data_IF_596281388281
#
_entry.id   IF_596281388281
#
_cell.length_a   1.000
_cell.length_b   1.000
_cell.length_c   1.000
_cell.angle_alpha   90.00
_cell.angle_beta   90.00
_cell.angle_gamma   90.00
#
_symmetry.space_group_name_H-M   'P 1'
#
loop_
_entity.id
_entity.type
_entity.pdbx_description
1 polymer ?
#
# COMPACT_ATOMS: atom_id res chain seq x y z
N UNK A 1 10.24 -59.75 -13.87
CA UNK A 1 10.31 -60.97 -13.01
C UNK A 1 9.06 -60.70 -11.81
N UNK A 2 8.14 -61.52 -11.76
CA UNK A 2 7.13 -61.89 -10.71
C UNK A 2 6.70 -60.50 -9.89
N UNK A 3 5.66 -59.85 -9.84
CA UNK A 3 4.43 -59.67 -9.00
C UNK A 3 4.84 -60.72 -7.41
N UNK A 4 4.36 -60.16 -6.33
CA UNK A 4 3.13 -59.77 -5.71
C UNK A 4 3.45 -59.55 -4.11
N UNK A 5 2.46 -58.42 -4.08
CA UNK A 5 0.87 -58.57 -3.36
C UNK A 5 1.36 -58.73 -1.86
N UNK A 6 0.54 -57.94 -0.71
CA UNK A 6 -1.07 -57.64 -0.61
C UNK A 6 -0.77 -57.40 1.13
N UNK A 7 -1.76 -56.27 1.64
CA UNK A 7 -3.18 -55.90 2.06
C UNK A 7 -3.15 -56.86 3.31
N UNK A 8 -3.47 -55.94 4.29
CA UNK A 8 -5.18 -56.64 4.99
C UNK A 8 -5.28 -55.11 6.07
N UNK A 9 -6.48 -54.98 5.55
CA UNK A 9 -7.14 -53.74 6.44
C UNK A 9 -8.10 -54.51 7.59
N UNK A 10 -8.42 -53.80 8.65
CA UNK A 10 -9.65 -54.03 9.59
C UNK A 10 -9.78 -52.95 10.16
N UNK A 11 -10.74 -52.51 10.98
CA UNK A 11 -11.80 -52.56 10.88
C UNK A 11 -12.58 -52.40 11.86
N UNK A 12 -13.36 -50.98 12.26
CA UNK A 12 -14.93 -51.22 12.67
C UNK A 12 -14.52 -51.46 14.36
N UNK A 13 -15.25 -49.87 15.20
CA UNK A 13 -16.49 -50.00 15.77
C UNK A 13 -16.81 -49.02 17.13
N UNK A 14 -18.02 -48.03 16.78
CA UNK A 14 -18.31 -47.37 17.93
C UNK A 14 -18.64 -47.93 18.72
N UNK A 15 -18.79 -47.65 20.14
CA UNK A 15 -19.60 -47.57 21.52
C UNK A 15 -19.32 -46.45 22.14
N UNK A 16 -20.94 -46.16 22.99
CA UNK A 16 -21.32 -44.92 23.66
C UNK A 16 -20.59 -44.72 25.05
N UNK A 17 -21.01 -43.46 25.21
CA UNK A 17 -20.87 -42.41 26.53
C UNK A 17 -20.77 -43.45 28.16
N UNK A 18 -20.99 -42.84 28.56
CA UNK A 18 -21.41 -42.40 29.98
C UNK A 18 -21.30 -41.28 30.42
N UNK A 19 -21.88 -40.72 31.15
CA UNK A 19 -22.82 -39.24 32.42
C UNK A 19 -20.89 -39.53 33.59
N UNK A 20 -20.27 -38.92 33.66
CA UNK A 20 -20.25 -38.36 35.29
C UNK A 20 -19.43 -37.31 35.44
N UNK A 21 -20.66 -35.93 36.80
CA UNK A 21 -20.23 -34.97 36.93
C UNK A 21 -19.25 -35.19 38.05
N UNK A 22 -18.82 -33.71 38.88
CA UNK A 22 -18.11 -33.44 40.25
C UNK A 22 -17.42 -32.67 39.76
N UNK A 23 -17.02 -31.20 40.64
CA UNK A 23 -15.97 -31.12 40.89
C UNK A 23 -15.84 -29.63 40.48
N UNK A 24 -16.89 -28.23 41.46
CA UNK A 24 -16.33 -26.92 41.50
C UNK A 24 -15.35 -26.97 42.99
N UNK A 25 -14.21 -25.97 42.05
CA UNK A 25 -13.52 -25.50 42.50
C UNK A 25 -13.26 -24.01 42.33
N UNK A 26 -13.76 -23.26 42.79
CA UNK A 26 -13.58 -21.73 42.74
C UNK A 26 -12.26 -21.14 43.65
N UNK A 27 -11.87 -20.58 43.15
CA UNK A 27 -10.08 -20.21 43.76
C UNK A 27 -10.59 -18.71 43.79
N UNK A 28 -10.37 -17.87 44.54
CA UNK A 28 -11.04 -16.60 44.50
C UNK A 28 -9.11 -16.25 44.99
N UNK A 29 -8.95 -15.53 43.57
CA UNK A 29 -7.90 -14.13 43.13
C UNK A 29 -8.15 -12.86 44.34
N UNK A 30 -7.22 -12.68 45.52
CA UNK A 30 -7.18 -11.26 46.07
C UNK A 30 -6.63 -10.19 44.92
N UNK A 31 -7.51 -9.60 44.63
CA UNK A 31 -6.60 -7.89 43.58
C UNK A 31 -6.20 -7.40 44.96
N UNK A 32 -4.52 -7.16 45.09
CA UNK A 32 -4.29 -6.21 45.73
C UNK A 32 -4.15 -5.04 44.79
N UNK A 33 -4.97 -3.92 44.80
CA UNK A 33 -4.46 -2.37 44.35
C UNK A 33 -3.13 -2.12 44.64
N UNK A 34 -2.47 -1.87 43.65
CA UNK A 34 -1.31 -1.00 44.27
C UNK A 34 -1.65 0.49 42.94
N UNK A 35 -1.39 0.90 43.81
CA UNK A 35 -1.83 3.07 43.33
C UNK A 35 -0.59 3.67 42.46
N UNK A 36 -1.70 3.80 40.86
CA UNK A 36 -0.98 4.53 39.95
C UNK A 36 -0.34 5.42 40.91
N UNK A 37 0.99 5.86 40.57
CA UNK A 37 2.00 7.31 40.92
C UNK A 37 2.44 7.27 39.33
N UNK A 38 1.58 8.42 38.52
CA UNK A 38 1.70 8.74 37.47
C UNK A 38 3.15 9.72 37.36
N UNK A 39 4.35 9.40 37.20
CA UNK A 39 5.20 10.38 36.95
C UNK A 39 5.36 11.08 35.18
N UNK A 40 4.84 12.68 34.66
CA UNK A 40 4.52 13.21 33.78
C UNK A 40 6.11 12.13 32.83
N UNK A 41 6.00 11.55 32.30
CA UNK A 41 6.73 11.03 31.29
C UNK A 41 6.88 12.88 30.32
N UNK A 42 7.74 13.73 30.04
CA UNK A 42 8.09 14.33 29.47
C UNK A 42 8.05 13.82 28.10
N UNK A 43 6.87 14.35 27.11
CA UNK A 43 6.85 13.83 25.79
C UNK A 43 8.39 14.19 24.80
N UNK A 44 8.95 12.92 24.49
CA UNK A 44 10.06 13.29 24.07
C UNK A 44 9.59 13.88 22.30
N UNK A 45 10.18 15.24 22.22
CA UNK A 45 9.55 15.83 21.01
C UNK A 45 10.19 14.77 19.62
N UNK A 46 9.49 14.41 19.24
CA UNK A 46 9.48 14.15 17.72
C UNK A 46 9.58 15.15 16.79
N UNK A 47 10.70 15.27 15.36
CA UNK A 47 10.76 16.31 15.42
C UNK A 47 9.81 16.55 13.93
N UNK A 48 10.04 17.64 13.65
CA UNK A 48 8.82 18.19 12.70
C UNK A 48 9.61 17.67 11.26
N UNK A 49 8.22 17.21 10.50
CA UNK A 49 9.00 15.94 9.01
C UNK A 49 10.32 16.54 8.91
N UNK A 50 10.89 15.49 8.57
CA UNK A 50 12.36 15.37 7.74
C UNK A 50 12.58 16.23 6.90
N UNK A 51 13.81 16.84 7.33
CA UNK A 51 14.32 18.12 6.37
C UNK A 51 14.33 18.10 4.80
N UNK A 52 14.27 18.37 3.87
CA UNK A 52 14.29 17.36 2.02
C UNK A 52 15.79 17.15 2.33
N UNK A 53 16.61 17.35 2.85
CA UNK A 53 17.84 17.00 3.14
C UNK A 53 18.05 15.59 3.88
N UNK A 54 16.98 15.07 4.46
CA UNK A 54 17.05 13.62 4.61
C UNK A 54 16.39 12.66 3.87
N UNK A 55 15.40 13.40 2.98
CA UNK A 55 14.98 12.79 2.06
C UNK A 55 16.09 12.58 0.99
N UNK A 56 16.33 13.55 0.31
CA UNK A 56 18.08 13.79 -0.22
C UNK A 56 18.85 12.60 0.10
N UNK A 57 19.57 12.46 1.50
CA UNK A 57 20.42 11.86 1.93
C UNK A 57 19.92 9.85 1.82
N UNK A 58 18.55 9.87 2.36
CA UNK A 58 17.63 8.60 1.91
C UNK A 58 18.26 7.89 0.46
N UNK A 59 17.80 9.25 -0.39
CA UNK A 59 18.30 8.81 -2.29
C UNK A 59 19.57 8.66 -2.41
N UNK A 60 20.11 9.07 -1.82
CA UNK A 60 21.87 9.60 -2.13
C UNK A 60 22.13 7.72 -1.41
N UNK A 61 21.56 7.93 -0.96
CA UNK A 61 22.28 5.93 -0.16
C UNK A 61 21.93 5.01 -1.75
N UNK A 62 20.83 5.32 -1.89
CA UNK A 62 20.17 4.64 -2.65
C UNK A 62 20.16 4.33 -4.28
N UNK A 63 21.10 5.51 -4.86
CA UNK A 63 21.89 6.13 -5.73
C UNK A 63 21.83 4.83 -6.82
N UNK A 64 22.42 4.00 -6.64
CA UNK A 64 22.57 2.88 -7.70
C UNK A 64 21.84 2.04 -7.58
N UNK A 65 20.72 1.98 -7.37
CA UNK A 65 19.37 1.00 -7.37
C UNK A 65 17.93 2.20 -8.20
N UNK A 66 17.95 3.34 -8.33
CA UNK A 66 17.10 4.04 -8.38
C UNK A 66 17.81 4.82 -10.23
N UNK A 67 16.47 4.59 -10.74
CA UNK A 67 16.94 5.61 -11.96
C UNK A 67 17.27 7.17 -11.90
N UNK A 68 18.06 7.40 -13.29
CA UNK A 68 18.29 9.10 -13.09
C UNK A 68 16.84 9.58 -13.72
N UNK A 69 16.85 10.60 -12.17
CA UNK A 69 15.63 11.10 -12.62
C UNK A 69 15.50 12.56 -13.72
N UNK A 70 16.75 12.76 -14.20
CA UNK A 70 16.90 13.56 -15.30
C UNK A 70 16.75 12.90 -16.94
N UNK A 71 16.96 11.84 -16.66
CA UNK A 71 16.39 10.85 -18.28
C UNK A 71 15.09 10.11 -17.79
N UNK A 72 14.94 9.42 -16.82
CA UNK A 72 13.46 8.80 -16.48
C UNK A 72 12.96 9.06 -15.51
N UNK A 73 11.97 10.25 -15.51
CA UNK A 73 11.22 10.97 -14.88
C UNK A 73 10.32 10.54 -14.62
N UNK A 74 9.71 9.27 -14.90
CA UNK A 74 8.26 8.37 -14.97
C UNK A 74 7.23 9.27 -15.91
N UNK A 75 7.28 8.99 -17.38
CA UNK A 75 6.16 9.74 -17.88
C UNK A 75 4.86 8.21 -18.24
N UNK A 76 4.02 8.72 -17.99
CA UNK A 76 2.23 8.12 -17.92
C UNK A 76 1.47 8.45 -18.89
N UNK A 77 0.68 7.40 -19.49
CA UNK A 77 -0.16 7.15 -19.78
C UNK A 77 -1.86 8.19 -19.57
N UNK A 78 -2.16 9.07 -20.08
CA UNK A 78 -3.33 9.39 -19.53
C UNK A 78 -4.53 8.35 -19.86
N UNK A 79 -4.63 7.28 -18.80
CA UNK A 79 -5.68 6.17 -18.57
C UNK A 79 -6.34 6.25 -17.23
N UNK A 80 -7.25 5.76 -17.43
CA UNK A 80 -8.30 5.51 -15.86
C UNK A 80 -7.76 3.97 -15.83
N UNK A 81 -8.27 4.50 -13.77
CA UNK A 81 -8.13 2.94 -13.06
C UNK A 81 -9.18 2.00 -14.32
N UNK A 82 -10.33 2.37 -14.51
CA UNK A 82 -11.13 1.01 -15.64
C UNK A 82 -10.11 0.38 -16.56
N UNK A 83 -9.39 1.46 -17.56
CA UNK A 83 -8.17 0.67 -18.49
C UNK A 83 -7.23 -0.08 -18.27
N UNK A 84 -6.59 0.24 -16.80
CA UNK A 84 -5.63 -0.44 -16.43
C UNK A 84 -5.67 -1.58 -15.29
N UNK A 85 -7.20 -1.52 -14.58
CA UNK A 85 -7.64 -3.39 -14.05
C UNK A 85 -8.12 -4.22 -15.27
N UNK A 86 -8.40 -3.15 -16.45
CA UNK A 86 -9.30 -4.73 -17.12
C UNK A 86 -7.97 -5.53 -17.90
N UNK A 87 -8.34 -6.42 -17.43
CA UNK A 87 -7.44 -8.08 -17.48
C UNK A 87 -6.79 -8.08 -18.82
N UNK A 88 -5.46 -8.06 -19.41
CA UNK A 88 -4.22 -7.96 -20.11
C UNK A 88 -4.37 -6.76 -20.65
N UNK A 89 -4.73 -5.22 -20.12
CA UNK A 89 -4.30 -4.40 -20.43
C UNK A 89 -3.06 -3.82 -20.69
N UNK A 90 -1.79 -4.60 -19.41
CA UNK A 90 -0.45 -4.27 -19.72
C UNK A 90 0.30 -4.94 -20.94
N UNK A 91 -0.58 -6.74 -21.05
CA UNK A 91 0.05 -7.58 -22.06
C UNK A 91 -0.17 -6.59 -23.40
N UNK A 92 -1.26 -6.01 -23.83
CA UNK A 92 -1.23 -5.22 -25.00
C UNK A 92 -0.32 -3.90 -25.50
N UNK A 93 0.03 -3.05 -24.46
CA UNK A 93 0.62 -2.34 -24.56
C UNK A 93 2.11 -2.37 -23.95
N UNK A 94 2.62 -3.48 -24.03
CA UNK A 94 4.30 -3.66 -23.22
C UNK A 94 5.15 -3.79 -24.32
N UNK A 95 5.16 -3.71 -26.08
CA UNK A 95 5.72 -3.43 -26.71
C UNK A 95 6.54 -2.58 -26.93
N UNK A 96 7.68 -2.40 -26.68
CA UNK A 96 8.93 -1.31 -26.33
C UNK A 96 9.94 -1.50 -27.87
N UNK A 97 9.89 -0.82 -29.34
CA UNK A 97 10.83 -1.34 -30.10
C UNK A 97 12.30 -1.32 -29.44
N UNK A 98 13.23 -2.56 -30.23
CA UNK A 98 14.51 -3.07 -29.92
C UNK A 98 15.07 -1.39 -29.75
N UNK A 99 15.06 -0.85 -31.08
CA UNK A 99 16.20 0.54 -30.80
C UNK A 99 15.90 1.30 -30.09
N UNK A 100 14.13 1.47 -29.28
CA UNK A 100 14.25 2.21 -28.07
C UNK A 100 15.05 1.58 -26.99
N UNK A 101 15.13 0.36 -26.50
CA UNK A 101 15.71 -0.38 -26.12
C UNK A 101 17.43 0.06 -25.90
N UNK A 102 17.99 0.17 -26.55
CA UNK A 102 19.03 0.47 -27.26
C UNK A 102 19.38 1.72 -26.39
N UNK A 103 18.62 2.64 -27.20
CA UNK A 103 18.47 4.07 -26.85
C UNK A 103 18.76 4.14 -25.09
N UNK A 104 17.90 3.50 -24.75
CA UNK A 104 17.79 3.60 -23.03
C UNK A 104 19.43 3.25 -22.48
N UNK A 105 20.03 2.39 -23.39
CA UNK A 105 20.98 2.10 -22.60
C UNK A 105 22.40 2.53 -23.01
N UNK A 106 22.12 3.71 -24.07
CA UNK A 106 23.07 4.62 -24.97
C UNK A 106 23.15 5.75 -23.50
N UNK A 107 21.97 6.45 -23.38
CA UNK A 107 21.43 7.68 -22.27
C UNK A 107 22.19 7.46 -20.66
N UNK A 108 21.99 6.02 -21.07
CA UNK A 108 22.81 5.41 -19.35
C UNK A 108 24.00 4.83 -19.31
N UNK A 109 24.62 5.10 -20.78
CA UNK A 109 26.28 5.29 -20.70
C UNK A 109 26.81 3.52 -20.63
N UNK A 110 25.61 2.56 -21.15
CA UNK A 110 25.76 1.02 -20.60
C UNK A 110 26.11 0.65 -22.12
N UNK A 111 27.35 0.84 -22.52
CA UNK A 111 27.81 0.01 -23.89
C UNK A 111 28.09 -1.42 -23.97
N UNK A 112 28.19 -2.14 -22.63
CA UNK A 112 28.98 -3.57 -22.24
C UNK A 112 27.64 -4.31 -21.44
N UNK A 113 27.21 -5.12 -21.61
CA UNK A 113 26.58 -6.35 -20.24
C UNK A 113 26.09 -7.39 -20.99
N UNK A 114 25.95 -8.03 -20.07
CA UNK A 114 25.70 -9.90 -19.98
C UNK A 114 24.68 -9.80 -20.22
N UNK A 115 23.88 -11.14 -21.30
CA UNK A 115 22.77 -11.07 -21.12
C UNK A 115 22.42 -11.29 -19.93
N UNK A 116 20.51 -10.73 -19.40
CA UNK A 116 20.07 -11.46 -18.25
C UNK A 116 20.59 -10.01 -17.27
N UNK A 117 21.50 -9.55 -17.29
CA UNK A 117 22.18 -8.44 -16.28
C UNK A 117 20.49 -7.02 -16.01
N UNK A 118 20.47 -6.51 -16.88
CA UNK A 118 19.28 -5.59 -17.08
C UNK A 118 17.94 -5.67 -17.71
N UNK A 119 16.91 -5.40 -17.55
CA UNK A 119 15.38 -5.03 -18.36
C UNK A 119 15.47 -3.67 -18.54
N UNK A 120 15.21 -3.32 -19.74
CA UNK A 120 14.60 -2.14 -20.32
C UNK A 120 13.61 -2.13 -19.45
N UNK A 121 13.06 -1.60 -18.36
CA UNK A 121 12.05 -1.65 -17.75
C UNK A 121 11.08 0.17 -17.35
N UNK A 122 9.84 -0.61 -16.69
CA UNK A 122 9.11 0.61 -16.46
C UNK A 122 9.34 1.66 -15.12
N UNK A 123 9.74 2.60 -15.30
CA UNK A 123 9.88 3.57 -13.80
C UNK A 123 8.10 3.43 -13.29
N UNK A 124 7.25 3.76 -13.94
CA UNK A 124 6.10 3.81 -13.70
C UNK A 124 5.61 2.29 -14.93
N UNK A 125 5.06 1.61 -13.67
CA UNK A 125 4.53 0.23 -14.33
C UNK A 125 4.19 0.60 -15.63
N UNK A 126 3.22 -0.18 -16.24
CA UNK A 126 2.43 -0.19 -17.36
C UNK A 126 1.40 -0.75 -16.66
N UNK A 127 1.10 -1.52 -15.70
CA UNK A 127 -0.47 -1.78 -14.58
C UNK A 127 -0.37 -0.66 -13.93
N UNK A 128 0.45 0.36 -13.92
CA UNK A 128 -0.06 2.12 -13.62
C UNK A 128 -0.44 2.72 -14.32
N UNK A 129 -0.58 2.26 -15.75
CA UNK A 129 -0.30 3.34 -17.27
C UNK A 129 0.74 4.33 -17.39
N UNK A 130 1.79 3.46 -17.13
CA UNK A 130 3.39 3.77 -17.42
C UNK A 130 3.15 3.93 -19.08
N UNK A 131 3.85 4.94 -19.32
CA UNK A 131 4.46 4.76 -20.84
C UNK A 131 5.41 4.36 -21.32
N UNK A 132 5.56 3.83 -22.56
CA UNK A 132 6.66 3.04 -23.55
C UNK A 132 7.75 4.53 -23.75
N UNK A 133 7.76 5.79 -23.09
CA UNK A 133 8.51 6.58 -23.62
C UNK A 133 9.66 6.91 -23.08
N UNK A 134 10.67 6.89 -23.69
CA UNK A 134 12.02 6.74 -22.94
C UNK A 134 12.22 7.39 -21.85
N UNK A 135 11.29 8.43 -21.11
CA UNK A 135 11.33 9.28 -20.35
C UNK A 135 10.48 8.37 -18.86
N UNK A 136 9.73 7.07 -19.42
CA UNK A 136 9.36 6.34 -18.55
C UNK A 136 10.28 5.10 -18.28
N UNK A 137 11.51 4.66 -19.15
CA UNK A 137 11.87 3.30 -19.51
C UNK A 137 13.82 3.34 -18.94
N UNK A 138 14.27 2.35 -18.27
CA UNK A 138 15.53 2.58 -17.61
C UNK A 138 16.18 1.46 -17.60
N UNK A 139 17.61 1.38 -17.58
CA UNK A 139 17.89 -0.28 -17.43
C UNK A 139 17.93 -0.73 -15.53
N UNK A 140 17.03 -1.54 -15.88
CA UNK A 140 16.82 -2.53 -14.23
C UNK A 140 17.99 -3.22 -14.04
N UNK A 141 18.56 -3.46 -12.89
CA UNK A 141 19.75 -4.70 -13.14
C UNK A 141 18.80 -5.55 -11.69
N UNK A 142 19.13 -7.01 -12.61
CA UNK A 142 18.41 -8.14 -11.45
C UNK A 142 20.00 -8.58 -11.04
N UNK A 143 20.84 -7.75 -11.08
CA UNK A 143 22.11 -8.69 -10.16
C UNK A 143 22.51 -7.85 -8.99
N UNK A 144 21.74 -6.48 -8.75
CA UNK A 144 22.23 -5.63 -7.73
C UNK A 144 21.39 -6.15 -6.58
N UNK A 145 21.90 -5.94 -5.20
CA UNK A 145 21.59 -6.18 -3.62
C UNK A 145 21.76 -4.84 -2.86
N UNK A 146 20.96 -5.26 -1.91
CA UNK A 146 19.75 -5.76 -1.61
C UNK A 146 18.39 -5.70 -3.00
N UNK A 147 18.33 -4.43 -3.57
CA UNK A 147 17.57 -3.77 -4.66
C UNK A 147 17.46 -4.22 -6.01
N UNK A 148 16.63 -4.73 -6.69
CA UNK A 148 16.98 -4.73 -8.27
C UNK A 148 15.37 -5.44 -8.99
N UNK A 149 15.14 -5.33 -10.03
CA UNK A 149 13.76 -5.84 -10.98
C UNK A 149 13.18 -6.68 -10.28
N UNK A 150 13.21 -8.17 -9.48
CA UNK A 150 12.30 -8.72 -9.01
C UNK A 150 11.25 -8.03 -7.50
N UNK A 151 12.50 -7.76 -7.05
CA UNK A 151 11.89 -6.79 -5.69
C UNK A 151 10.67 -5.11 -6.37
N UNK A 152 11.27 -4.65 -7.40
CA UNK A 152 10.61 -3.24 -7.70
C UNK A 152 9.28 -4.30 -8.03
N UNK A 153 9.32 -5.26 -8.61
CA UNK A 153 8.12 -6.12 -9.45
C UNK A 153 6.79 -6.33 -8.24
N UNK A 154 7.52 -6.63 -7.20
CA UNK A 154 6.91 -7.12 -5.80
C UNK A 154 5.75 -5.68 -5.23
N UNK A 155 6.56 -4.18 -5.30
CA UNK A 155 5.51 -3.20 -5.08
C UNK A 155 4.89 -3.16 -6.38
N UNK A 156 4.99 -3.14 -7.90
CA UNK A 156 4.10 -3.16 -8.88
C UNK A 156 3.13 -3.58 -8.36
N UNK A 157 3.19 -4.44 -8.25
CA UNK A 157 2.12 -6.22 -8.07
C UNK A 157 1.37 -5.52 -7.09
N UNK A 158 1.75 -4.92 -5.82
CA UNK A 158 1.03 -4.08 -4.67
C UNK A 158 -0.20 -3.04 -5.33
N UNK A 159 1.13 -1.92 -5.30
CA UNK A 159 0.55 -1.01 -6.13
C UNK A 159 -0.94 -0.83 -7.06
N UNK A 160 -0.75 -1.76 -7.73
CA UNK A 160 -1.58 -2.58 -8.97
C UNK A 160 -2.70 -3.07 -8.28
N UNK A 161 -2.72 -3.58 -7.28
CA UNK A 161 -3.95 -4.59 -6.20
C UNK A 161 -4.78 -3.14 -5.83
N UNK A 162 -4.12 -2.45 -4.63
CA UNK A 162 -4.25 -1.06 -4.21
C UNK A 162 -5.00 0.09 -5.29
N UNK A 163 -4.70 -0.03 -6.31
CA UNK A 163 -5.56 0.86 -7.15
C UNK A 163 -6.48 0.43 -7.56
N UNK A 164 -6.33 -1.20 -8.12
CA UNK A 164 -7.75 -1.69 -8.62
C UNK A 164 -8.96 -2.36 -7.33
N UNK A 165 -8.44 -2.42 -6.18
CA UNK A 165 -8.99 -2.03 -5.30
C UNK A 165 -10.08 -1.20 -4.54
N UNK A 166 -9.36 -0.04 -4.99
CA UNK A 166 -10.31 1.33 -4.69
C UNK A 166 -9.44 1.62 -3.37
N UNK A 167 -8.24 1.34 -3.35
CA UNK A 167 -7.42 1.55 -1.37
C UNK A 167 -6.53 2.33 -1.97
N UNK A 168 -6.12 2.75 -3.18
CA UNK A 168 -5.35 3.70 -3.36
C UNK A 168 -5.61 4.42 -4.70
N UNK A 169 -5.31 5.49 -4.81
CA UNK A 169 -5.68 6.37 -6.09
C UNK A 169 -4.44 6.39 -6.97
N UNK A 170 -4.59 5.98 -8.35
CA UNK A 170 -3.66 5.71 -9.63
C UNK A 170 -2.80 7.00 -9.52
N UNK A 171 -2.79 8.49 -9.33
CA UNK A 171 -1.94 9.75 -9.36
C UNK A 171 -0.98 9.11 -8.24
N UNK A 172 -1.68 9.08 -7.38
CA UNK A 172 -0.70 9.03 -6.10
C UNK A 172 0.35 7.86 -6.25
N UNK A 173 -0.08 6.45 -6.57
CA UNK A 173 0.66 5.38 -6.61
C UNK A 173 1.73 5.51 -7.90
N UNK A 174 1.54 6.68 -9.16
CA UNK A 174 2.24 7.06 -10.29
C UNK A 174 3.46 8.12 -9.55
N UNK A 175 3.03 8.69 -8.78
CA UNK A 175 3.63 10.05 -8.32
C UNK A 175 4.53 9.50 -7.06
N UNK A 176 4.48 8.34 -6.19
CA UNK A 176 5.20 7.98 -5.05
C UNK A 176 6.51 6.70 -5.94
N UNK A 177 5.90 5.83 -7.15
CA UNK A 177 6.96 4.99 -7.46
C UNK A 177 8.08 5.97 -8.35
N UNK A 178 7.64 6.52 -8.99
CA UNK A 178 8.09 7.58 -9.99
C UNK A 178 9.39 8.68 -9.44
N UNK A 179 8.93 9.05 -8.09
CA UNK A 179 9.47 10.07 -6.95
C UNK A 179 10.66 9.14 -6.85
N UNK A 180 10.09 8.07 -6.03
CA UNK A 180 11.46 6.81 -4.76
C UNK A 180 10.76 5.57 -4.87
N UNK A 181 11.14 4.62 -5.90
CA UNK A 181 10.19 3.17 -5.46
C UNK A 181 10.94 2.32 -4.09
N UNK A 182 12.07 2.99 -3.92
CA UNK A 182 12.71 2.11 -2.82
C UNK A 182 11.76 3.00 -1.81
N UNK A 183 11.79 4.02 -1.30
CA UNK A 183 10.94 4.71 -0.18
C UNK A 183 9.52 4.17 -0.33
N UNK A 184 8.84 3.87 -1.20
CA UNK A 184 7.42 3.63 -1.41
C UNK A 184 7.33 2.06 -1.23
N UNK A 185 8.40 1.29 -1.78
CA UNK A 185 8.46 -0.21 -1.10
C UNK A 185 8.63 -0.42 0.52
N UNK A 186 9.57 0.47 1.35
CA UNK A 186 9.69 0.43 2.55
C UNK A 186 8.33 0.90 3.13
N UNK A 187 7.31 1.60 2.50
CA UNK A 187 6.49 2.32 3.41
C UNK A 187 5.26 1.28 3.32
N UNK A 188 4.76 0.83 2.10
CA UNK A 188 3.98 -0.09 1.33
C UNK A 188 4.27 -1.38 2.35
N UNK A 189 5.24 -1.95 1.99
CA UNK A 189 5.44 -3.32 3.15
C UNK A 189 5.97 -3.40 4.20
N UNK A 190 5.70 -1.77 5.26
CA UNK A 190 6.07 -1.63 6.48
C UNK A 190 7.71 -1.84 6.55
N UNK A 191 8.60 -1.83 6.24
CA UNK A 191 10.19 -2.38 5.97
C UNK A 191 11.22 -2.02 5.65
N UNK A 192 12.39 -2.07 6.55
CA UNK A 192 14.01 -1.18 6.06
C UNK A 192 14.64 -1.95 4.81
N UNK A 193 14.10 -3.07 4.74
CA UNK A 193 14.31 -4.15 3.50
C UNK A 193 13.62 -4.71 2.90
N UNK A 194 14.22 -5.54 1.71
CA UNK A 194 13.58 -6.51 0.80
C UNK A 194 12.78 -7.25 1.32
N UNK A 195 11.53 -7.53 1.14
CA UNK A 195 10.83 -8.93 1.76
C UNK A 195 11.40 -10.36 1.39
N UNK A 196 11.73 -11.26 2.13
CA UNK A 196 12.10 -12.13 1.28
C UNK A 196 10.87 -13.01 0.41
N UNK A 197 10.97 -14.15 0.21
CA UNK A 197 10.06 -14.64 -1.04
C UNK A 197 8.73 -15.18 0.13
N UNK A 198 8.97 -15.46 1.11
CA UNK A 198 8.01 -16.36 2.59
C UNK A 198 7.42 -15.05 2.59
N UNK A 199 8.09 -13.59 3.25
CA UNK A 199 7.56 -12.66 4.00
C UNK A 199 6.85 -12.13 2.89
N UNK A 200 6.93 -11.88 1.70
CA UNK A 200 5.98 -11.24 0.39
C UNK A 200 5.10 -11.82 0.38
N UNK A 201 5.30 -13.21 0.47
CA UNK A 201 3.60 -14.44 0.11
C UNK A 201 2.69 -14.28 1.76
N UNK A 202 3.38 -14.20 2.69
CA UNK A 202 2.54 -13.99 4.25
C UNK A 202 1.79 -12.61 4.04
N UNK A 203 2.21 -11.50 3.18
CA UNK A 203 2.05 -10.54 3.33
C UNK A 203 0.50 -10.36 2.20
N UNK A 204 0.86 -10.73 0.88
CA UNK A 204 0.24 -11.10 -0.33
C UNK A 204 -1.31 -11.34 0.29
N UNK A 205 -1.42 -12.89 1.57
CA UNK A 205 -2.36 -13.73 1.79
C UNK A 205 -3.35 -12.69 2.90
N UNK A 206 -2.48 -11.50 3.84
CA UNK A 206 -3.17 -11.10 4.67
C UNK A 206 -3.99 -9.98 3.95
N UNK A 207 -3.02 -9.20 2.77
CA UNK A 207 -3.89 -8.56 2.20
C UNK A 207 -5.10 -8.98 1.15
N UNK A 208 -4.81 -10.26 0.93
CA UNK A 208 -6.14 -10.85 0.09
C UNK A 208 -7.35 -10.98 0.97
N UNK A 209 -7.04 -11.04 1.83
CA UNK A 209 -7.93 -11.18 3.10
C UNK A 209 -8.34 -9.78 3.42
N UNK A 210 -7.81 -8.68 3.22
CA UNK A 210 -8.57 -7.54 3.26
C UNK A 210 -9.74 -7.02 2.55
N UNK A 211 -8.95 -7.86 1.17
CA UNK A 211 -9.83 -6.96 -0.12
C UNK A 211 -11.40 -8.23 0.08
N UNK A 212 -11.37 -9.36 0.70
CA UNK A 212 -12.53 -10.10 0.76
C UNK A 212 -13.27 -9.79 1.77
N UNK A 213 -12.70 -9.50 3.12
CA UNK A 213 -13.76 -9.06 4.20
C UNK A 213 -14.27 -7.27 3.83
N UNK A 214 -13.65 -6.77 2.57
CA UNK A 214 -14.27 -5.69 2.11
C UNK A 214 -15.39 -5.74 1.17
N UNK A 215 -15.55 -6.88 0.73
CA UNK A 215 -17.29 -7.22 -0.25
C UNK A 215 -17.64 -8.14 0.77
N UNK A 216 -17.76 -7.81 2.29
CA UNK A 216 -19.43 -8.11 2.66
C UNK A 216 -20.33 -6.83 1.60
N UNK A 217 -21.32 -7.55 1.02
CA UNK A 217 -22.35 -6.62 0.41
C UNK A 217 -23.16 -5.68 1.92
N UNK A 218 -23.09 -4.73 1.72
CA UNK A 218 -24.35 -4.31 3.20
C UNK A 218 -25.56 -4.50 2.20
N UNK A 219 -25.90 -5.92 3.30
CA UNK A 219 -27.13 -6.38 3.68
C UNK A 219 -28.30 -5.01 3.74
N UNK A 220 -29.10 -4.57 3.01
CA UNK A 220 -29.77 -3.20 3.08
C UNK A 220 -30.77 -3.64 4.50
N UNK A 221 -29.94 -3.24 6.03
CA UNK A 221 -30.97 -2.78 6.93
C UNK A 221 -31.88 -1.52 6.89
N UNK A 222 -32.49 -1.60 6.77
CA UNK A 222 -32.96 -0.13 7.08
C UNK A 222 -32.74 0.56 7.74
N UNK A 223 -32.23 1.92 8.21
CA UNK A 223 -32.14 2.75 8.96
C UNK A 223 -33.25 3.21 9.82
N UNK A 224 -33.71 2.34 11.27
CA UNK A 224 -34.23 3.04 11.89
C UNK A 224 -34.43 4.78 12.00
N UNK A 225 -35.48 5.53 12.26
CA UNK A 225 -35.36 6.94 12.11
C UNK A 225 -34.63 7.39 13.17
N UNK A 226 -33.50 7.94 12.70
CA UNK A 226 -32.52 8.51 13.87
C UNK A 226 -33.16 10.46 13.96
N UNK A 227 -33.82 10.30 14.94
CA UNK A 227 -34.27 11.76 15.24
C UNK A 227 -33.22 13.01 14.74
N UNK A 228 -33.75 14.16 13.70
CA UNK A 228 -33.15 15.47 13.67
C UNK A 228 -33.29 16.08 14.61
N UNK A 229 -32.00 16.97 14.00
CA UNK A 229 -31.62 18.71 15.08
C UNK A 229 -31.67 19.45 14.03
N UNK A 230 -32.90 19.84 13.80
CA UNK A 230 -33.18 21.79 12.96
C UNK A 230 -32.71 22.13 11.79
N UNK A 231 -33.25 21.51 10.85
CA UNK A 231 -32.73 22.47 9.34
C UNK A 231 -33.16 24.01 9.43
N UNK A 232 -31.89 24.88 9.66
CA UNK A 232 -32.10 26.71 8.90
C UNK A 232 -31.94 26.38 7.20
N UNK A 233 -33.03 27.34 6.76
CA UNK A 233 -33.31 27.53 5.43
C UNK A 233 -32.70 28.51 4.63
N UNK A 234 -31.80 27.61 4.03
CA UNK A 234 -30.77 28.00 2.75
C UNK A 234 -29.82 27.18 2.05
N UNK A 235 -29.95 26.23 2.49
CA UNK A 235 -29.34 25.07 1.78
C UNK A 235 -27.88 25.16 1.10
N UNK A 236 -27.09 25.39 2.45
CA UNK A 236 -25.86 25.33 2.15
C UNK A 236 -25.30 24.15 3.62
N UNK A 237 -24.10 23.52 3.44
CA UNK A 237 -23.38 22.73 4.11
C UNK A 237 -23.47 23.50 5.28
N UNK A 238 -24.25 23.46 6.48
CA UNK A 238 -23.56 24.28 7.42
C UNK A 238 -22.75 24.15 8.61
N UNK A 239 -21.63 24.91 9.15
CA UNK A 239 -20.28 24.82 9.50
C UNK A 239 -20.34 24.14 11.16
N UNK A 240 -19.64 23.52 11.60
CA UNK A 240 -19.78 22.94 12.92
C UNK A 240 -18.89 24.27 13.79
N UNK A 241 -19.30 24.82 14.84
CA UNK A 241 -19.75 25.91 15.95
C UNK A 241 -18.45 25.20 16.62
N UNK A 242 -17.20 25.92 15.92
CA UNK A 242 -16.32 26.40 16.60
C UNK A 242 -15.07 26.47 15.51
N UNK A 243 -15.67 27.61 14.52
CA UNK A 243 -14.62 28.21 13.23
C UNK A 243 -13.29 27.29 12.91
N UNK A 244 -13.04 26.42 13.34
CA UNK A 244 -11.78 25.71 12.92
C UNK A 244 -12.02 24.31 11.61
N UNK A 245 -11.78 25.06 10.47
CA UNK A 245 -11.65 23.70 9.04
C UNK A 245 -11.26 22.47 9.60
N UNK A 246 -11.90 21.63 9.23
CA UNK A 246 -11.50 20.29 9.06
C UNK A 246 -11.19 19.71 7.74
N UNK A 247 -9.79 18.67 7.71
CA UNK A 247 -9.26 18.19 6.68
C UNK A 247 -9.55 16.86 6.77
N UNK A 248 -9.82 15.93 5.59
CA UNK A 248 -9.97 14.95 5.46
C UNK A 248 -8.86 14.15 5.07
N UNK A 249 -8.19 13.19 6.15
CA UNK A 249 -6.64 12.48 6.19
C UNK A 249 -7.09 10.75 5.21
N UNK A 250 -6.22 10.77 4.70
CA UNK A 250 -6.18 9.47 4.41
C UNK A 250 -4.74 8.77 5.12
N UNK A 251 -5.30 8.25 6.32
CA UNK A 251 -4.22 7.57 7.10
C UNK A 251 -3.13 6.24 6.43
N UNK A 252 -3.19 5.67 5.19
CA UNK A 252 -2.28 5.40 4.22
C UNK A 252 -1.64 6.08 3.42
N UNK A 253 -1.78 7.12 2.57
CA UNK A 253 -0.88 7.93 1.85
C UNK A 253 -0.17 8.82 2.61
N UNK A 254 -0.60 8.93 3.88
CA UNK A 254 -0.21 10.26 4.22
C UNK A 254 -0.30 11.73 3.56
N UNK A 255 -1.38 11.69 2.81
CA UNK A 255 -2.04 12.76 2.57
C UNK A 255 -3.19 13.31 3.63
N UNK A 256 -3.47 14.73 3.22
CA UNK A 256 -4.83 14.75 3.91
C UNK A 256 -5.52 16.33 2.56
N UNK A 257 -6.59 16.38 2.81
CA UNK A 257 -7.31 17.05 1.55
C UNK A 257 -8.88 17.97 2.39
N UNK A 258 -8.56 19.67 1.31
CA UNK A 258 -9.06 20.11 2.39
C UNK A 258 -10.88 19.89 1.82
N UNK A 259 -11.83 20.70 2.65
CA UNK A 259 -13.13 20.93 2.47
C UNK A 259 -13.40 21.28 0.44
N UNK A 260 -14.35 20.94 -0.03
CA UNK A 260 -14.44 21.31 -1.42
C UNK A 260 -13.41 20.35 -2.48
N UNK A 261 -12.24 20.23 -1.62
CA UNK A 261 -11.48 18.56 -2.82
C UNK A 261 -12.58 17.25 -2.96
N UNK A 262 -12.03 16.91 -4.15
CA UNK A 262 -12.50 16.09 -4.60
C UNK A 262 -12.71 14.98 -3.92
N UNK A 263 -11.73 14.69 -3.35
CA UNK A 263 -11.19 13.67 -2.20
C UNK A 263 -11.72 13.85 -0.41
N UNK A 264 -12.02 14.63 -0.21
CA UNK A 264 -12.90 15.18 1.41
C UNK A 264 -13.68 14.26 0.98
N UNK A 265 -13.37 13.24 2.11
CA UNK A 265 -14.85 12.05 3.09
C UNK A 265 -14.74 11.39 2.02
N UNK A 266 -14.01 11.01 1.30
CA UNK A 266 -14.22 9.54 0.10
C UNK A 266 -13.48 8.77 -0.16
N UNK A 267 -12.32 8.66 0.64
CA UNK A 267 -11.26 7.82 0.56
C UNK A 267 -11.77 6.45 1.87
N UNK A 268 -11.56 5.08 1.50
CA UNK A 268 -12.20 4.05 2.37
C UNK A 268 -11.24 4.00 3.29
N UNK A 269 -10.19 4.91 3.72
CA UNK A 269 -9.44 5.10 4.92
C UNK A 269 -8.97 6.24 5.46
N UNK A 270 -10.07 7.24 5.98
CA UNK A 270 -10.20 8.39 6.23
C UNK A 270 -10.65 8.99 7.55
N UNK A 271 -10.42 10.00 7.84
CA UNK A 271 -10.32 10.45 8.93
C UNK A 271 -10.11 12.07 9.37
N UNK A 272 -11.19 12.75 9.73
CA UNK A 272 -11.50 13.97 9.84
C UNK A 272 -10.31 14.59 10.80
N UNK A 273 -9.80 15.64 10.58
CA UNK A 273 -8.84 16.14 11.87
C UNK A 273 -8.84 17.36 11.35
N UNK A 274 -8.31 18.46 12.44
CA UNK A 274 -7.70 19.50 11.75
C UNK A 274 -6.67 19.79 11.06
N UNK A 275 -6.11 20.84 10.26
CA UNK A 275 -5.13 20.56 9.62
C UNK A 275 -3.93 20.60 10.07
N UNK A 276 -3.91 21.63 11.18
CA UNK A 276 -2.50 21.60 12.48
C UNK A 276 -2.58 20.07 13.20
N UNK A 277 -3.82 19.27 13.33
CA UNK A 277 -3.01 17.71 13.72
C UNK A 277 -2.90 16.77 12.57
N UNK A 278 -3.33 17.44 11.45
CA UNK A 278 -2.84 16.07 10.55
C UNK A 278 -1.14 16.76 10.10
N UNK A 279 -0.73 17.82 10.05
CA UNK A 279 0.45 18.57 9.81
C UNK A 279 0.90 17.76 11.34
N UNK A 280 0.31 17.85 12.44
CA UNK A 280 1.68 17.30 13.46
C UNK A 280 1.89 15.84 13.45
N UNK A 281 0.74 14.95 12.69
CA UNK A 281 0.73 13.48 12.72
C UNK A 281 1.60 13.13 11.18
N UNK A 282 2.47 14.20 10.25
CA UNK A 282 2.89 14.30 9.44
C UNK A 282 2.28 13.75 8.31
N UNK A 283 0.89 14.32 8.32
CA UNK A 283 0.12 14.01 6.61
C UNK A 283 0.79 15.46 6.02
N UNK A 284 1.02 15.35 4.63
CA UNK A 284 0.95 16.02 3.64
C UNK A 284 -0.43 16.48 3.12
N UNK A 285 -0.09 18.18 2.72
CA UNK A 285 -1.41 18.14 1.67
C UNK A 285 -1.67 17.97 0.47
N UNK A 286 -2.80 17.07 -0.17
CA UNK A 286 -2.68 17.04 -1.39
C UNK A 286 -2.89 17.92 -2.02
N UNK A 287 -1.85 18.00 -3.45
CA UNK A 287 -2.13 18.99 -4.36
C UNK A 287 -3.61 19.05 -4.81
N UNK A 288 -4.02 20.48 -5.06
CA UNK A 288 -5.39 20.63 -5.43
C UNK A 288 -5.61 19.98 -6.56
N UNK A 289 -6.72 19.75 -6.64
CA UNK A 289 -7.86 19.31 -8.04
C UNK A 289 -9.09 19.97 -7.68
#
# INVERSE_FOLDING_TARGET
MRLNKKKIRTGFLNLARPFEAWGAYSLAFAFLLAGCGGHPRTPLSSPAGLPNSVVEADRSQYAQFLPNPQLTPGDALPVTVQDICTPGYARKVRNVPVEVKRQVYQEYGIYHHQPGEYEIDHLISLELGGSNSIKNLWPQSYITRPWNAHIKDQLENELHREVCSGEMDLAVAQHDIATDWIATYKQVFHTDRPLSPQEYRQFMQAASGRTRAGFAAPVATTPAPVSTPDVDADGAPSTPSNGVVRVWVNTRSGKYFLPGSRYYGNTKRGEYMTEDQAIRQGYVKAGGE
#
